data_IF_130284032550
#
_entry.id   IF_130284032550
#
_cell.length_a   1.000
_cell.length_b   1.000
_cell.length_c   1.000
_cell.angle_alpha   90.00
_cell.angle_beta   90.00
_cell.angle_gamma   90.00
#
_symmetry.space_group_name_H-M   'P 1'
#
loop_
_entity.id
_entity.type
_entity.pdbx_description
1 polymer ?
#
# COMPACT_ATOMS: atom_id res chain seq x y z
N UNK A 1 7.95 -7.76 10.74
CA UNK A 1 7.09 -6.44 11.06
C UNK A 1 7.73 -5.47 10.44
N UNK A 2 7.43 -4.25 9.68
CA UNK A 2 8.17 -3.09 9.41
C UNK A 2 8.43 -2.42 10.63
N UNK A 3 9.79 -2.26 10.51
CA UNK A 3 9.91 -0.99 11.53
C UNK A 3 10.12 0.17 11.26
N UNK A 4 9.87 1.33 12.35
CA UNK A 4 9.71 2.40 11.92
C UNK A 4 10.88 2.94 11.67
N UNK A 5 12.79 2.34 12.68
CA UNK A 5 13.62 2.88 12.43
C UNK A 5 14.17 2.11 10.50
N UNK A 6 13.32 1.50 10.30
CA UNK A 6 13.78 1.14 8.76
C UNK A 6 13.44 1.72 7.93
N UNK A 7 12.46 2.87 7.87
CA UNK A 7 11.11 3.38 7.24
C UNK A 7 11.99 5.51 7.54
N UNK A 8 12.77 5.18 8.82
CA UNK A 8 13.37 6.62 8.66
C UNK A 8 14.70 6.45 7.88
N UNK A 9 15.13 5.50 8.19
CA UNK A 9 16.89 5.08 7.56
C UNK A 9 17.00 5.24 6.05
N UNK A 10 15.91 4.10 5.34
CA UNK A 10 15.58 3.61 4.16
C UNK A 10 15.32 5.42 3.25
N UNK A 11 14.19 5.78 3.76
CA UNK A 11 13.17 6.95 3.12
C UNK A 11 13.00 6.24 2.11
N UNK A 12 12.27 5.46 1.37
CA UNK A 12 11.77 4.55 0.81
C UNK A 12 10.64 5.71 -0.37
N UNK A 13 11.02 6.03 -1.61
CA UNK A 13 10.39 7.14 -2.30
C UNK A 13 9.07 6.18 -2.39
N UNK A 14 8.79 4.68 -2.51
CA UNK A 14 8.01 4.05 -2.97
C UNK A 14 7.84 2.99 -2.31
N UNK A 15 6.57 1.97 -1.53
CA UNK A 15 6.41 0.79 -1.10
C UNK A 15 5.21 -0.11 -1.94
N UNK A 16 6.21 -1.01 -2.23
CA UNK A 16 5.26 -2.59 -3.04
C UNK A 16 4.91 -3.30 -2.52
N UNK A 17 3.37 -3.66 -2.65
CA UNK A 17 3.14 -4.75 -2.00
C UNK A 17 2.19 -5.61 -2.45
N UNK A 18 1.30 -6.87 -2.15
CA UNK A 18 0.82 -7.78 -2.63
C UNK A 18 -0.76 -7.08 -2.47
N UNK A 19 -1.62 -7.03 -3.22
CA UNK A 19 -2.79 -6.57 -2.95
C UNK A 19 -4.04 -7.29 -1.81
N UNK A 20 -4.02 -8.57 -1.92
CA UNK A 20 -4.28 -9.54 -1.08
C UNK A 20 -3.47 -10.65 -1.14
N UNK A 21 -3.07 -11.07 0.47
CA UNK A 21 -1.94 -12.69 0.71
C UNK A 21 -3.10 -13.19 1.29
N UNK A 22 -3.37 -14.59 2.02
CA UNK A 22 -3.96 -15.41 2.55
C UNK A 22 -3.90 -14.46 4.01
N UNK A 23 -3.11 -13.70 4.28
CA UNK A 23 -2.90 -13.52 6.25
C UNK A 23 -3.22 -11.93 6.34
N UNK A 24 -2.87 -11.05 5.19
CA UNK A 24 -2.84 -9.69 5.28
C UNK A 24 -3.30 -9.28 4.13
N UNK A 25 -3.43 -8.02 3.87
CA UNK A 25 -4.12 -7.20 2.40
C UNK A 25 -3.54 -5.99 2.60
N UNK A 26 -3.74 -4.99 1.12
CA UNK A 26 -2.76 -4.20 1.45
C UNK A 26 -3.84 -2.84 2.28
N UNK A 27 -4.43 -2.97 2.82
CA UNK A 27 -5.22 -1.91 3.91
C UNK A 27 -4.74 -1.95 5.02
N UNK A 28 -4.55 -3.47 5.42
CA UNK A 28 -3.95 -3.58 6.55
C UNK A 28 -2.06 -2.91 6.82
N UNK A 29 -1.35 -3.47 5.46
CA UNK A 29 -0.10 -2.77 5.03
C UNK A 29 -0.31 -1.34 5.29
N UNK A 30 -1.03 -0.39 4.88
CA UNK A 30 -1.28 1.08 4.54
C UNK A 30 -1.72 1.92 5.41
N UNK A 31 -1.98 0.79 6.92
CA UNK A 31 -2.75 1.83 8.04
C UNK A 31 -1.22 1.59 8.94
N UNK A 32 -0.69 0.44 8.88
CA UNK A 32 0.93 0.17 9.56
C UNK A 32 1.56 1.60 9.22
N UNK A 33 1.92 1.31 7.66
CA UNK A 33 2.44 2.66 6.87
C UNK A 33 2.38 4.31 7.72
N UNK A 34 1.25 4.34 7.59
CA UNK A 34 0.70 5.42 7.85
C UNK A 34 1.20 6.11 9.51
N UNK A 35 0.76 5.12 10.48
CA UNK A 35 0.90 4.71 11.73
C UNK A 35 2.19 5.20 11.97
N UNK A 36 3.57 3.98 10.95
CA UNK A 36 4.57 4.83 11.09
C UNK A 36 5.57 6.03 10.56
N UNK A 37 4.37 6.76 9.77
CA UNK A 37 4.31 8.01 9.59
C UNK A 37 4.91 8.38 7.95
N UNK A 38 4.26 7.46 7.29
CA UNK A 38 5.20 7.35 5.55
C UNK A 38 3.84 7.67 5.25
N UNK A 39 4.22 8.26 4.26
CA UNK A 39 3.75 9.40 3.38
C UNK A 39 3.61 9.35 1.60
N UNK A 40 4.80 8.17 0.99
CA UNK A 40 4.92 8.44 -0.17
C UNK A 40 3.61 7.22 -0.68
N UNK A 41 4.63 7.16 -1.87
CA UNK A 41 3.40 5.91 -3.15
C UNK A 41 3.57 4.41 -2.25
N UNK A 42 2.17 3.85 -2.42
CA UNK A 42 1.99 2.63 -2.07
C UNK A 42 1.46 2.15 -3.36
N UNK A 43 2.00 1.00 -3.89
CA UNK A 43 1.87 0.30 -5.10
C UNK A 43 1.07 -1.21 -4.68
N UNK A 44 -0.36 -1.69 -5.37
CA UNK A 44 -0.54 -2.75 -4.72
C UNK A 44 -0.47 -3.72 -5.81
N UNK A 45 0.12 -4.86 -6.15
CA UNK A 45 0.46 -5.70 -6.72
C UNK A 45 -0.73 -6.57 -7.36
N UNK A 46 -1.24 -6.50 -8.23
CA UNK A 46 -2.35 -7.40 -8.76
C UNK A 46 -2.34 -8.41 -9.77
N UNK A 47 -3.31 -9.17 -9.93
CA UNK A 47 -3.62 -9.58 -11.19
C UNK A 47 -4.57 -8.48 -11.61
N UNK A 48 -5.07 -8.61 -13.24
CA UNK A 48 -6.00 -7.57 -13.81
C UNK A 48 -7.13 -7.32 -12.95
N UNK A 49 -7.89 -6.48 -12.57
CA UNK A 49 -9.05 -6.36 -12.13
C UNK A 49 -10.05 -5.97 -12.50
N UNK A 50 -11.54 -6.91 -12.36
CA UNK A 50 -12.76 -5.83 -13.44
C UNK A 50 -12.74 -4.54 -13.30
N UNK A 51 -12.59 -4.08 -11.74
CA UNK A 51 -12.96 -2.88 -11.67
C UNK A 51 -12.06 -2.11 -10.67
N UNK A 52 -10.66 -2.08 -11.28
CA UNK A 52 -9.39 -1.53 -10.44
C UNK A 52 -9.55 -0.19 -9.58
N UNK A 53 -10.71 1.02 -9.71
CA UNK A 53 -10.53 2.52 -10.10
C UNK A 53 -11.40 2.48 -8.53
N UNK A 54 -11.98 0.87 -8.14
CA UNK A 54 -13.06 0.78 -6.62
C UNK A 54 -12.17 0.59 -5.69
N UNK A 55 -11.29 -0.51 -6.03
CA UNK A 55 -10.09 -1.08 -5.36
C UNK A 55 -9.19 0.40 -5.01
N UNK A 56 -8.76 1.34 -5.76
CA UNK A 56 -7.94 2.68 -5.36
C UNK A 56 -9.27 3.28 -4.42
N UNK A 57 -10.17 3.27 -4.93
CA UNK A 57 -11.39 4.53 -4.17
C UNK A 57 -11.25 3.75 -2.42
N UNK A 58 -11.40 2.75 -2.14
CA UNK A 58 -11.51 2.32 -0.74
C UNK A 58 -10.27 2.03 -0.09
N UNK A 59 -9.11 1.87 -0.98
CA UNK A 59 -7.70 1.75 -0.22
C UNK A 59 -7.29 3.31 0.40
N UNK A 60 -8.07 4.11 -0.70
CA UNK A 60 -7.16 5.84 -0.23
C UNK A 60 -8.10 6.33 0.63
N UNK A 61 -9.44 5.82 1.02
CA UNK A 61 -10.16 6.30 1.64
C UNK A 61 -9.79 6.11 3.23
N UNK A 62 -9.33 4.76 3.35
CA UNK A 62 -8.78 4.33 4.57
C UNK A 62 -7.35 4.92 5.00
N UNK A 63 -6.61 5.02 4.17
CA UNK A 63 -5.17 5.54 4.19
C UNK A 63 -5.13 6.86 3.25
N UNK A 64 -5.68 8.02 3.77
CA UNK A 64 -5.37 9.41 3.16
C UNK A 64 -4.40 10.29 3.50
N UNK A 65 -2.91 9.19 3.52
CA UNK A 65 -2.25 10.30 3.59
C UNK A 65 -0.68 9.47 2.68
N UNK A 66 -1.37 8.39 2.17
CA UNK A 66 -0.69 7.48 1.41
C UNK A 66 -1.05 8.10 -0.28
N UNK A 67 -0.47 7.79 -1.37
CA UNK A 67 -0.72 7.75 -2.85
C UNK A 67 -0.57 6.38 -2.79
N UNK A 68 -1.94 6.00 -3.52
CA UNK A 68 -2.32 4.62 -3.44
C UNK A 68 -2.25 4.48 -5.01
N UNK A 69 -1.37 3.31 -5.67
CA UNK A 69 -1.81 2.95 -7.06
C UNK A 69 -2.02 1.25 -7.21
N UNK A 70 -2.10 1.07 -8.44
CA UNK A 70 -2.48 0.10 -8.59
C UNK A 70 -0.98 -0.92 -9.96
N UNK A 71 -0.18 -1.44 -9.45
CA UNK A 71 0.32 -2.02 -10.02
C UNK A 71 0.14 -3.77 -10.26
N UNK A 72 -0.35 -3.91 -11.95
CA UNK A 72 -0.99 -4.85 -12.46
C UNK A 72 0.48 -5.72 -13.11
N UNK A 73 0.66 -6.67 -12.60
CA UNK A 73 1.21 -8.07 -13.30
C UNK A 73 0.43 -9.09 -14.37
N UNK A 74 1.23 -8.96 -15.35
CA UNK A 74 0.46 -10.14 -16.48
C UNK A 74 1.63 -11.52 -16.22
#
# INVERSE_FOLDING_TARGET
MLGSEMIRTVRPDAIIGPLITANWDIVDLGIDLEQLGYRGDLFALTLPLPRAELVIREVSAVCPALNVRLLEVA
#
